data_IF_963786983614
#
_entry.id   IF_963786983614
#
_cell.length_a   1.000
_cell.length_b   1.000
_cell.length_c   1.000
_cell.angle_alpha   90.00
_cell.angle_beta   90.00
_cell.angle_gamma   90.00
#
_symmetry.space_group_name_H-M   'P 1'
#
loop_
_entity.id
_entity.type
_entity.pdbx_description
1 polymer ?
#
# COMPACT_ATOMS: atom_id res chain seq x y z
N UNK A 1 -10.31 -11.96 -10.31
CA UNK A 1 -10.97 -10.84 -9.99
C UNK A 1 -10.64 -11.28 -8.39
N UNK A 2 -10.38 -11.46 -8.02
CA UNK A 2 -9.65 -10.88 -6.04
C UNK A 2 -8.95 -10.23 -6.34
N UNK A 3 -7.77 -10.66 -6.71
CA UNK A 3 -6.27 -9.71 -6.90
C UNK A 3 -6.70 -8.60 -7.74
N UNK A 4 -7.47 -8.32 -8.71
CA UNK A 4 -7.85 -7.26 -9.32
C UNK A 4 -8.71 -6.51 -8.37
N UNK A 5 -9.61 -6.94 -7.49
CA UNK A 5 -10.44 -5.78 -6.54
C UNK A 5 -9.33 -5.57 -5.42
N UNK A 6 -8.13 -6.18 -4.91
CA UNK A 6 -7.55 -6.08 -3.88
C UNK A 6 -6.72 -4.69 -4.27
N UNK A 7 -6.09 -5.03 -5.87
CA UNK A 7 -5.80 -3.46 -6.63
C UNK A 7 -6.52 -2.63 -6.31
N UNK A 8 -7.92 -2.46 -6.89
CA UNK A 8 -8.53 -1.32 -6.55
C UNK A 8 -9.02 -0.76 -5.24
N UNK A 9 -9.22 -1.95 -4.56
CA UNK A 9 -9.17 -1.52 -2.51
C UNK A 9 -8.08 -0.56 -2.20
N UNK A 10 -6.80 -1.20 -2.84
CA UNK A 10 -5.46 -0.24 -2.39
C UNK A 10 -4.94 0.97 -3.02
N UNK A 11 -6.06 1.09 -4.17
CA UNK A 11 -5.93 2.41 -5.36
C UNK A 11 -7.26 3.34 -4.90
N UNK A 12 -8.54 2.72 -4.43
CA UNK A 12 -9.31 3.67 -3.72
C UNK A 12 -8.55 3.96 -2.31
N UNK A 13 -7.71 3.46 -1.41
CA UNK A 13 -7.02 4.18 0.04
C UNK A 13 -5.56 4.06 -0.42
N UNK A 14 -5.30 4.46 -1.38
CA UNK A 14 -4.31 5.23 -1.83
C UNK A 14 -3.13 6.40 -0.69
N UNK A 15 -3.98 7.35 -0.75
CA UNK A 15 -3.52 8.01 0.56
C UNK A 15 -3.14 7.53 2.40
N UNK A 16 -3.91 6.54 2.42
CA UNK A 16 -4.72 6.33 3.67
C UNK A 16 -2.96 5.10 3.98
N UNK A 17 -2.90 4.32 2.64
CA UNK A 17 -2.32 3.37 2.53
C UNK A 17 -1.21 3.99 2.19
N UNK A 18 -0.43 4.73 1.92
CA UNK A 18 0.93 5.45 2.02
C UNK A 18 1.12 6.22 3.09
N UNK A 19 -0.10 6.95 3.64
CA UNK A 19 0.77 7.12 5.09
C UNK A 19 0.83 6.31 6.11
N UNK A 20 0.09 5.11 6.13
CA UNK A 20 0.08 4.08 7.25
C UNK A 20 1.79 3.42 6.70
N UNK A 21 2.05 3.35 5.46
CA UNK A 21 3.44 2.94 5.21
C UNK A 21 4.71 3.34 5.44
N UNK A 22 4.44 4.94 5.26
CA UNK A 22 5.37 6.09 5.82
C UNK A 22 5.58 5.93 7.30
N UNK A 23 4.35 6.17 8.26
CA UNK A 23 4.81 6.07 9.24
C UNK A 23 5.38 4.70 10.24
N UNK A 24 5.31 3.44 9.74
CA UNK A 24 5.83 2.89 9.85
C UNK A 24 7.37 2.71 10.28
N UNK A 25 8.13 2.31 10.89
CA UNK A 25 9.49 1.97 11.55
C UNK A 25 10.56 2.04 10.20
N UNK A 26 10.40 0.89 9.47
CA UNK A 26 10.73 0.54 7.86
C UNK A 26 10.59 1.17 6.80
N UNK A 27 9.06 1.94 6.81
CA UNK A 27 9.03 2.66 5.53
C UNK A 27 9.55 4.21 5.89
N UNK A 28 9.86 4.79 7.18
CA UNK A 28 10.13 5.93 7.41
C UNK A 28 11.96 5.86 7.19
N UNK A 29 12.44 4.67 7.39
CA UNK A 29 13.67 4.30 7.35
C UNK A 29 14.04 4.56 5.97
N UNK A 30 13.35 3.75 5.19
CA UNK A 30 13.16 3.81 3.66
C UNK A 30 13.05 5.02 2.85
N UNK A 31 11.78 5.77 3.55
CA UNK A 31 11.38 7.03 2.97
C UNK A 31 13.21 7.75 3.27
N UNK A 32 13.61 8.03 4.18
CA UNK A 32 14.84 8.62 4.92
C UNK A 32 16.06 8.15 3.21
N UNK A 33 16.11 7.27 3.39
CA UNK A 33 17.09 6.64 2.72
C UNK A 33 17.11 6.58 0.88
N UNK A 34 15.97 6.89 0.97
CA UNK A 34 15.41 7.01 -0.43
C UNK A 34 15.49 8.54 -0.94
N UNK A 35 15.57 9.77 -0.06
CA UNK A 35 15.72 11.19 -0.13
C UNK A 35 14.03 11.74 -0.44
N UNK A 36 13.25 11.01 -0.18
CA UNK A 36 11.87 11.62 -0.60
C UNK A 36 11.87 13.08 0.75
N UNK A 37 11.16 14.04 -0.20
CA UNK A 37 11.05 15.19 0.57
C UNK A 37 9.68 15.86 0.74
N UNK A 38 8.51 14.71 0.61
CA UNK A 38 7.15 14.89 0.41
C UNK A 38 6.40 13.53 0.90
N UNK A 39 4.87 13.73 1.36
CA UNK A 39 4.19 12.33 1.47
C UNK A 39 4.34 11.69 0.35
N UNK A 40 4.32 10.18 -0.17
CA UNK A 40 4.58 9.22 -0.93
C UNK A 40 3.40 9.18 -1.93
N UNK A 41 3.20 9.00 -3.14
CA UNK A 41 1.95 8.46 -3.63
C UNK A 41 2.24 6.85 -4.07
N UNK A 42 1.42 6.49 -4.18
CA UNK A 42 1.59 4.64 -5.06
C UNK A 42 2.00 5.01 -6.26
N UNK A 43 3.12 4.46 -6.69
CA UNK A 43 3.77 4.26 -7.80
C UNK A 43 2.89 2.90 -8.47
N UNK A 44 3.77 1.37 -8.40
CA UNK A 44 3.31 -0.03 -8.87
C UNK A 44 2.69 -0.24 -7.63
N UNK A 45 1.82 -1.45 -7.60
CA UNK A 45 1.17 -2.02 -7.29
C UNK A 45 0.80 -3.65 -7.67
N UNK A 46 1.59 -4.57 -6.78
CA UNK A 46 2.11 -5.78 -7.30
C UNK A 46 1.31 -6.47 -5.95
N UNK A 47 -0.30 -7.21 -6.41
CA UNK A 47 -0.81 -7.82 -4.57
C UNK A 47 -0.14 -9.70 -5.19
N UNK A 48 0.51 -10.24 -4.63
CA UNK A 48 1.01 -11.44 -4.42
C UNK A 48 0.27 -12.36 -3.70
N UNK A 49 -1.03 -11.95 -3.02
CA UNK A 49 -2.11 -12.70 -2.50
C UNK A 49 -3.39 -11.84 -1.79
N UNK A 50 -4.17 -12.90 -2.24
CA UNK A 50 -5.44 -11.99 -1.65
C UNK A 50 -6.72 -13.46 -1.24
N UNK A 51 -6.95 -13.04 -0.01
CA UNK A 51 -8.25 -13.62 0.53
C UNK A 51 -9.41 -12.95 0.90
N UNK A 52 -11.13 -13.41 0.90
CA UNK A 52 -11.92 -13.06 0.88
C UNK A 52 -12.57 -13.84 2.16
N UNK A 53 -12.27 -13.83 3.44
CA UNK A 53 -12.84 -15.15 4.71
C UNK A 53 -13.97 -15.21 4.47
N UNK A 54 -14.87 -13.69 4.82
CA UNK A 54 -16.57 -13.66 4.31
C UNK A 54 -17.13 -12.74 3.76
N UNK A 55 -16.54 -12.10 2.79
CA UNK A 55 -16.98 -11.30 1.57
C UNK A 55 -17.08 -9.62 1.73
N UNK A 56 -17.22 -9.51 2.90
CA UNK A 56 -16.77 -8.90 3.80
C UNK A 56 -15.48 -7.83 4.45
N UNK A 57 -14.72 -8.99 3.89
CA UNK A 57 -13.01 -8.76 4.43
C UNK A 57 -12.18 -9.09 3.24
N UNK A 58 -11.14 -8.18 3.03
CA UNK A 58 -10.19 -8.40 2.11
C UNK A 58 -8.61 -8.53 2.56
N UNK A 59 -8.15 -9.74 2.51
CA UNK A 59 -6.76 -9.51 3.02
C UNK A 59 -5.77 -9.74 2.08
N UNK A 60 -4.82 -8.80 1.92
CA UNK A 60 -3.75 -8.77 1.03
C UNK A 60 -2.47 -8.43 1.41
N UNK A 61 -1.68 -9.42 0.68
CA UNK A 61 -0.13 -9.48 0.71
C UNK A 61 0.33 -8.45 -1.08
N UNK A 62 1.01 -8.10 -0.89
CA UNK A 62 1.24 -6.69 -1.60
C UNK A 62 2.54 -5.96 -1.76
N UNK A 63 2.98 -5.80 -3.10
CA UNK A 63 4.24 -5.12 -3.32
C UNK A 63 3.45 -4.02 -3.66
N UNK A 64 4.46 -2.36 -3.02
CA UNK A 64 4.10 -1.20 -3.34
C UNK A 64 5.19 0.21 -3.42
N UNK A 65 5.32 0.12 -4.70
CA UNK A 65 6.25 1.30 -5.09
C UNK A 65 5.73 2.68 -4.39
N UNK A 66 6.63 3.46 -4.14
CA UNK A 66 6.53 4.96 -3.50
C UNK A 66 7.13 5.80 -4.16
N UNK A 67 6.71 6.85 -4.35
CA UNK A 67 7.17 8.13 -5.12
C UNK A 67 6.87 9.24 -4.82
N UNK A 68 7.94 10.30 -4.93
CA UNK A 68 7.94 11.98 -4.39
C UNK A 68 7.75 12.32 -6.40
N UNK A 69 7.73 14.14 -6.52
CA UNK A 69 7.99 14.44 -7.45
C UNK A 69 8.93 14.77 -8.15
N UNK A 70 10.02 14.11 -7.46
CA UNK A 70 11.17 14.41 -8.01
C UNK A 70 12.47 13.00 -8.12
N UNK A 71 11.40 11.93 -8.50
CA UNK A 71 11.16 10.89 -8.96
C UNK A 71 12.50 9.97 -7.78
N UNK A 72 12.28 10.27 -6.82
CA UNK A 72 13.00 9.30 -5.58
C UNK A 72 11.78 8.51 -4.83
N UNK A 73 12.02 7.10 -4.74
CA UNK A 73 10.80 5.99 -4.44
C UNK A 73 11.99 5.24 -3.64
N UNK A 74 10.78 4.11 -3.02
CA UNK A 74 10.89 3.27 -2.16
C UNK A 74 9.95 2.31 -2.41
N UNK A 75 10.43 1.26 -1.96
CA UNK A 75 9.47 0.06 -2.17
C UNK A 75 9.26 -0.75 -0.91
N UNK A 76 7.51 -1.54 -0.38
CA UNK A 76 7.08 -1.68 0.65
C UNK A 76 6.40 -2.85 0.28
N UNK A 77 6.96 -3.76 1.20
CA UNK A 77 5.88 -5.11 1.36
C UNK A 77 4.85 -4.87 2.42
N UNK A 78 3.67 -5.25 2.19
CA UNK A 78 3.21 -5.19 3.11
C UNK A 78 1.78 -6.32 2.98
N UNK A 79 1.52 -6.65 4.21
CA UNK A 79 -0.02 -6.93 5.00
C UNK A 79 -1.03 -6.14 5.31
N UNK A 80 -2.32 -5.84 4.65
CA UNK A 80 -3.09 -5.29 4.52
C UNK A 80 -4.79 -6.13 4.89
N UNK A 81 -5.18 -5.81 5.52
CA UNK A 81 -6.83 -5.94 6.34
C UNK A 81 -7.51 -4.63 5.95
N UNK A 82 -8.59 -4.89 4.93
CA UNK A 82 -9.69 -3.98 4.66
C UNK A 82 -11.21 -4.84 4.79
N UNK A 83 -12.24 -3.63 5.03
CA UNK A 83 -13.63 -4.52 5.17
C UNK A 83 -14.25 -2.99 4.23
N UNK A 84 -15.28 -4.27 4.04
CA UNK A 84 -16.27 -3.36 2.70
C UNK A 84 -17.57 -2.82 4.23
N UNK A 85 -17.68 -1.70 3.62
CA UNK A 85 -18.96 -0.55 4.73
C UNK A 85 -20.20 -1.26 4.18
N UNK A 86 -21.21 -1.29 5.15
CA UNK A 86 -22.62 -2.03 5.40
C UNK A 86 -23.44 -0.95 4.13
N UNK A 87 -23.07 -0.10 3.87
CA UNK A 87 -23.87 0.94 3.16
C UNK A 87 -24.31 0.47 1.52
N UNK A 88 -24.42 -0.61 1.05
CA UNK A 88 -23.98 -0.87 -0.02
C UNK A 88 -23.80 -0.75 -1.38
N UNK A 89 -23.01 0.81 -1.20
CA UNK A 89 -21.66 1.12 -2.14
C UNK A 89 -20.62 0.37 -2.07
N UNK A 90 -19.79 0.00 -3.17
CA UNK A 90 -18.44 -0.59 -2.92
C UNK A 90 -16.98 0.48 -2.62
N UNK A 91 -17.55 0.45 -1.08
CA UNK A 91 -16.78 1.41 -0.09
C UNK A 91 -15.65 0.34 0.99
N UNK A 92 -14.82 1.04 1.41
CA UNK A 92 -13.99 -0.11 1.65
C UNK A 92 -12.83 1.05 3.09
N UNK A 93 -12.65 0.36 3.91
CA UNK A 93 -12.15 1.21 5.10
C UNK A 93 -10.76 0.29 5.21
N UNK A 94 -9.43 1.23 5.18
CA UNK A 94 -8.56 0.21 5.78
C UNK A 94 -8.83 0.09 6.98
N UNK A 95 -8.69 -1.29 7.61
CA UNK A 95 -8.10 -2.10 8.97
C UNK A 95 -6.89 -1.83 9.93
N UNK A 96 -5.84 -2.05 8.80
CA UNK A 96 -4.76 -2.60 9.46
C UNK A 96 -3.70 -2.41 7.90
N UNK A 97 -2.39 -2.10 8.22
CA UNK A 97 -1.18 -2.29 7.15
C UNK A 97 -0.33 -2.34 8.32
N UNK A 98 0.57 -3.50 7.76
CA UNK A 98 1.73 -3.96 8.34
C UNK A 98 2.67 -3.78 7.55
N UNK A 99 3.77 -3.31 7.81
CA UNK A 99 4.90 -2.82 6.56
C UNK A 99 6.08 -4.60 7.05
N UNK A 100 6.29 -5.51 5.77
CA UNK A 100 7.02 -6.89 6.51
C UNK A 100 8.55 -5.84 5.82
N UNK A 101 8.75 -5.25 4.89
CA UNK A 101 10.14 -4.93 4.15
C UNK A 101 9.74 -3.51 3.95
N UNK A 102 11.16 -2.89 3.67
CA UNK A 102 11.05 -1.69 2.95
C UNK A 102 12.35 -1.64 2.72
N UNK A 103 12.40 -0.82 1.03
CA UNK A 103 13.52 -0.27 0.98
C UNK A 103 14.07 0.62 -0.40
N UNK A 104 15.14 1.22 -0.15
CA UNK A 104 15.40 2.62 -1.52
C UNK A 104 15.48 1.61 -2.84
N UNK A 105 14.61 2.09 -3.45
CA UNK A 105 14.96 1.77 -5.14
C UNK A 105 15.47 2.51 -6.04
N UNK A 106 16.72 2.07 -6.45
CA UNK A 106 17.04 2.81 -7.39
C UNK A 106 16.97 3.86 -8.83
N UNK A 107 17.41 4.83 -8.56
CA UNK A 107 16.72 5.67 -9.78
C UNK A 107 16.45 4.67 -10.67
N UNK A 108 15.12 4.48 -11.81
CA UNK A 108 15.59 3.72 -12.76
C UNK A 108 16.65 3.55 -13.51
N UNK A 109 16.59 2.20 -14.19
CA UNK A 109 17.57 2.01 -15.16
C UNK A 109 17.04 2.04 -16.14
#
# INVERSE_FOLDING_TARGET
MILDTAKDVLRRLAHEVAVDIDESELGATAHEEANLTETPHLGAIIVSDAEAPNGDSLRVHAFIELYDNEDNQYEAEIEGEFERLADGRDQWRKKMIRVLDAGPLPKGG
#
